data_IF_407565314165
#
_entry.id   IF_407565314165
#
_cell.length_a   1.000
_cell.length_b   1.000
_cell.length_c   1.000
_cell.angle_alpha   90.00
_cell.angle_beta   90.00
_cell.angle_gamma   90.00
#
_symmetry.space_group_name_H-M   'P 1'
#
loop_
_entity.id
_entity.type
_entity.pdbx_description
1 polymer ?
#
# COMPACT_ATOMS: atom_id res chain seq x y z
N UNK A 1 -54.07 26.00 22.96
CA UNK A 1 -52.84 25.95 23.95
C UNK A 1 -52.67 25.07 25.03
N UNK A 2 -52.32 23.65 24.32
CA UNK A 2 -52.36 23.05 25.55
C UNK A 2 -51.53 22.84 26.07
N UNK A 3 -50.84 23.05 27.26
CA UNK A 3 -49.98 23.40 27.90
C UNK A 3 -49.68 22.01 28.45
N UNK A 4 -48.64 21.71 28.12
CA UNK A 4 -47.72 20.46 28.63
C UNK A 4 -47.85 20.47 30.36
N UNK A 5 -48.26 19.55 30.80
CA UNK A 5 -48.12 19.23 32.06
C UNK A 5 -46.55 19.15 32.60
N UNK A 6 -46.34 20.47 33.45
CA UNK A 6 -45.02 20.60 34.21
C UNK A 6 -45.01 19.63 35.34
N UNK A 7 -43.58 18.15 34.98
CA UNK A 7 -44.09 16.99 35.40
C UNK A 7 -42.82 17.84 36.52
N UNK A 8 -42.89 17.78 37.67
CA UNK A 8 -41.59 18.22 38.44
C UNK A 8 -40.57 17.45 38.26
N UNK A 9 -39.35 18.05 38.43
CA UNK A 9 -37.59 17.52 38.39
C UNK A 9 -37.76 16.69 39.33
N UNK A 10 -37.78 15.01 39.31
CA UNK A 10 -37.31 13.83 39.76
C UNK A 10 -36.11 13.97 40.13
N UNK A 11 -35.44 14.60 41.73
CA UNK A 11 -34.61 14.67 42.66
C UNK A 11 -33.98 13.60 42.45
N UNK A 12 -32.84 12.98 41.56
CA UNK A 12 -32.16 11.58 41.68
C UNK A 12 -30.99 11.72 42.90
N UNK A 13 -30.96 11.45 43.75
CA UNK A 13 -30.42 11.44 44.95
C UNK A 13 -29.19 10.07 45.59
N UNK A 14 -28.36 10.04 45.57
CA UNK A 14 -27.63 8.47 46.43
C UNK A 14 -28.42 8.78 48.02
N UNK A 15 -28.75 7.21 48.17
CA UNK A 15 -28.91 7.19 49.83
C UNK A 15 -28.46 8.57 50.84
N UNK A 16 -27.48 8.68 50.16
CA UNK A 16 -26.33 9.06 51.55
C UNK A 16 -26.73 10.77 51.52
N UNK A 17 -27.76 11.55 50.00
CA UNK A 17 -28.00 12.18 50.19
C UNK A 17 -27.53 13.67 49.36
N UNK A 18 -25.89 12.93 48.75
CA UNK A 18 -25.68 13.13 47.62
C UNK A 18 -26.39 13.16 46.21
N UNK A 19 -25.94 14.15 45.16
CA UNK A 19 -27.06 14.09 44.02
C UNK A 19 -26.42 13.34 43.50
N UNK A 20 -26.96 12.27 42.20
CA UNK A 20 -25.73 11.70 41.74
C UNK A 20 -25.86 12.61 40.48
N UNK A 21 -24.43 12.91 40.52
CA UNK A 21 -23.76 13.79 39.34
C UNK A 21 -24.23 13.24 38.23
N UNK A 22 -25.08 13.65 36.85
CA UNK A 22 -25.27 13.40 35.75
C UNK A 22 -24.37 13.05 35.60
N UNK A 23 -24.21 12.16 34.36
CA UNK A 23 -22.85 11.97 33.55
C UNK A 23 -23.02 13.43 32.46
N UNK A 24 -22.19 14.05 32.70
CA UNK A 24 -21.89 15.21 31.91
C UNK A 24 -22.10 14.98 30.57
N UNK A 25 -22.60 15.45 30.10
CA UNK A 25 -23.35 14.98 28.54
C UNK A 25 -21.89 15.59 27.89
N UNK A 26 -21.29 15.39 26.97
CA UNK A 26 -20.28 15.95 26.73
C UNK A 26 -20.54 17.48 26.21
N UNK A 27 -19.61 18.45 26.54
CA UNK A 27 -20.40 19.91 26.37
C UNK A 27 -20.44 19.96 25.12
N UNK A 28 -21.57 20.57 24.42
CA UNK A 28 -21.36 20.30 23.20
C UNK A 28 -20.06 21.72 22.69
N UNK A 29 -19.58 21.11 21.84
CA UNK A 29 -17.88 21.14 21.80
C UNK A 29 -18.01 22.91 21.21
N UNK A 30 -16.89 23.66 21.99
CA UNK A 30 -15.85 24.95 21.62
C UNK A 30 -16.10 24.72 20.43
N UNK A 31 -15.89 25.41 19.60
CA UNK A 31 -16.05 26.12 17.90
C UNK A 31 -15.05 25.31 17.52
N UNK A 32 -13.20 25.52 18.31
CA UNK A 32 -12.36 25.31 18.46
C UNK A 32 -12.19 23.75 17.95
N UNK A 33 -13.10 22.64 18.77
CA UNK A 33 -13.15 21.19 18.76
C UNK A 33 -13.37 20.92 17.34
N UNK A 34 -14.18 21.80 16.84
CA UNK A 34 -14.64 21.51 15.51
C UNK A 34 -13.73 21.85 14.41
N UNK A 35 -12.90 22.76 14.97
CA UNK A 35 -11.61 22.92 13.85
C UNK A 35 -10.78 21.97 13.88
N UNK A 36 -10.58 21.64 14.97
CA UNK A 36 -9.50 20.42 15.46
C UNK A 36 -9.92 18.91 14.42
N UNK A 37 -10.96 19.00 14.62
CA UNK A 37 -11.49 17.14 13.80
C UNK A 37 -11.22 17.41 12.35
N UNK A 38 -11.98 19.06 11.60
CA UNK A 38 -11.41 18.92 10.30
C UNK A 38 -10.47 19.22 10.15
N UNK A 39 -9.47 20.05 10.88
CA UNK A 39 -8.02 19.97 9.98
C UNK A 39 -7.27 18.37 10.63
N UNK A 40 -7.63 17.96 11.60
CA UNK A 40 -6.95 16.08 11.52
C UNK A 40 -7.59 15.79 10.67
N UNK A 41 -8.81 15.57 10.27
CA UNK A 41 -9.47 14.80 8.82
C UNK A 41 -8.63 15.19 7.55
N UNK A 42 -8.45 16.33 7.24
CA UNK A 42 -7.68 17.50 6.11
C UNK A 42 -6.54 16.73 6.46
N UNK A 43 -5.53 16.72 7.44
CA UNK A 43 -3.76 16.28 7.66
C UNK A 43 -3.72 14.93 7.30
N UNK A 44 -4.96 13.95 7.40
CA UNK A 44 -4.95 12.48 7.28
C UNK A 44 -5.27 12.27 5.59
N UNK A 45 -6.29 12.83 5.28
CA UNK A 45 -6.36 13.23 3.76
C UNK A 45 -4.93 13.22 3.03
N UNK A 46 -4.16 14.48 3.78
CA UNK A 46 -3.25 14.77 2.72
C UNK A 46 -1.95 13.87 2.87
N UNK A 47 -1.92 13.47 4.09
CA UNK A 47 -0.33 12.13 4.35
C UNK A 47 -1.26 11.58 3.61
N UNK A 48 -2.38 10.32 3.70
CA UNK A 48 -2.29 9.34 2.32
C UNK A 48 -2.22 9.80 1.23
N UNK A 49 -2.41 10.84 0.54
CA UNK A 49 -2.58 11.45 -0.83
C UNK A 49 -0.95 11.55 -0.66
N UNK A 50 -0.15 12.05 0.05
CA UNK A 50 1.55 12.37 0.00
C UNK A 50 2.38 10.95 -0.13
N UNK A 51 1.49 10.32 1.17
CA UNK A 51 2.08 8.94 1.01
C UNK A 51 2.19 7.77 -0.21
N UNK A 52 1.17 8.28 -0.72
CA UNK A 52 0.87 7.63 -2.16
C UNK A 52 1.74 8.38 -3.64
N UNK A 53 1.37 8.90 -3.05
CA UNK A 53 2.72 10.16 -4.47
C UNK A 53 4.23 9.30 -4.12
N UNK A 54 4.74 9.65 -2.70
CA UNK A 54 6.15 9.16 -2.83
C UNK A 54 6.12 7.72 -3.29
N UNK A 55 5.18 6.46 -2.90
CA UNK A 55 5.07 5.49 -3.30
C UNK A 55 5.16 5.28 -4.95
N UNK A 56 4.11 5.95 -5.30
CA UNK A 56 3.93 6.18 -7.04
C UNK A 56 5.65 6.51 -7.68
N UNK A 57 5.72 7.28 -6.85
CA UNK A 57 7.30 7.83 -7.57
C UNK A 57 8.51 7.40 -7.43
N UNK A 58 8.47 6.51 -6.27
CA UNK A 58 9.57 5.92 -6.02
C UNK A 58 9.89 4.31 -6.82
N UNK A 59 8.08 3.70 -7.01
CA UNK A 59 7.96 3.18 -8.04
C UNK A 59 8.40 2.98 -9.47
N UNK A 60 8.27 4.33 -10.29
CA UNK A 60 8.73 4.81 -11.40
C UNK A 60 9.87 5.38 -11.16
N UNK A 61 10.98 5.50 -10.75
CA UNK A 61 12.30 5.92 -10.17
C UNK A 61 13.12 4.01 -10.45
N UNK A 62 12.60 3.07 -9.27
CA UNK A 62 13.23 2.12 -9.56
C UNK A 62 12.82 1.38 -11.08
N UNK A 63 11.44 1.45 -11.61
CA UNK A 63 11.11 0.90 -13.15
C UNK A 63 12.19 1.67 -13.90
N UNK A 64 12.50 2.90 -14.08
CA UNK A 64 13.15 3.64 -14.18
C UNK A 64 14.73 3.24 -14.89
N UNK A 65 15.13 2.84 -13.37
CA UNK A 65 16.56 1.81 -13.54
C UNK A 65 16.38 0.27 -13.91
N UNK A 66 15.72 0.22 -13.81
CA UNK A 66 15.36 -1.47 -13.94
C UNK A 66 15.37 -1.66 -15.64
N UNK A 67 14.27 -0.62 -16.25
CA UNK A 67 14.44 -0.83 -17.52
C UNK A 67 16.08 -0.65 -18.37
N UNK A 68 17.14 0.35 -17.94
CA UNK A 68 18.04 -0.33 -18.83
C UNK A 68 18.62 -1.59 -18.56
N UNK A 69 18.49 -1.61 -17.02
CA UNK A 69 19.69 -3.14 -16.51
C UNK A 69 19.12 -4.33 -17.10
N UNK A 70 17.49 -4.64 -17.69
CA UNK A 70 17.02 -5.76 -18.06
C UNK A 70 17.65 -5.48 -19.82
N UNK A 71 17.36 -4.27 -20.14
CA UNK A 71 17.97 -4.11 -21.67
C UNK A 71 19.39 -4.86 -21.73
N UNK A 72 19.91 -3.93 -20.76
CA UNK A 72 21.49 -4.64 -20.82
C UNK A 72 21.52 -6.33 -20.88
N UNK A 73 21.26 -6.73 -19.86
CA UNK A 73 21.18 -8.11 -19.35
C UNK A 73 20.67 -9.15 -20.64
N UNK A 74 19.15 -8.41 -21.04
CA UNK A 74 19.00 -9.48 -22.66
C UNK A 74 20.11 -9.06 -23.46
N UNK A 75 20.56 -8.12 -23.98
CA UNK A 75 21.64 -7.84 -24.91
C UNK A 75 22.75 -9.19 -24.75
N UNK A 76 22.74 -9.16 -23.38
CA UNK A 76 24.55 -9.98 -22.94
C UNK A 76 24.05 -11.24 -23.41
N UNK A 77 22.39 -11.86 -22.74
CA UNK A 77 22.29 -12.95 -22.58
C UNK A 77 22.08 -13.44 -24.13
N UNK A 78 21.76 -12.45 -25.07
CA UNK A 78 21.13 -12.62 -26.56
C UNK A 78 22.66 -12.81 -27.17
N UNK A 79 23.49 -12.18 -26.88
CA UNK A 79 24.60 -11.90 -27.32
C UNK A 79 25.74 -13.15 -27.19
N UNK A 80 25.42 -13.84 -25.92
CA UNK A 80 26.17 -15.05 -25.16
C UNK A 80 25.61 -16.74 -26.11
N UNK A 81 24.30 -16.00 -26.21
CA UNK A 81 23.61 -17.33 -27.41
C UNK A 81 23.79 -17.39 -28.41
N UNK A 82 24.02 -16.20 -29.03
CA UNK A 82 24.61 -16.39 -30.45
C UNK A 82 25.60 -16.37 -30.54
N UNK A 83 26.72 -16.12 -30.07
CA UNK A 83 28.10 -16.61 -30.18
C UNK A 83 28.09 -18.43 -29.98
N UNK A 84 27.54 -18.45 -29.23
CA UNK A 84 27.24 -20.17 -28.78
C UNK A 84 26.67 -20.94 -29.79
N UNK A 85 25.65 -20.21 -30.54
CA UNK A 85 24.91 -20.96 -32.01
C UNK A 85 25.99 -20.63 -33.64
N UNK A 86 26.42 -20.02 -33.11
CA UNK A 86 27.96 -19.05 -34.40
C UNK A 86 28.73 -20.64 -34.29
N UNK A 87 29.78 -20.72 -33.15
CA UNK A 87 30.38 -21.95 -32.82
C UNK A 87 29.55 -23.17 -33.27
N UNK A 88 28.53 -23.43 -32.66
CA UNK A 88 27.82 -24.67 -33.18
C UNK A 88 27.55 -24.90 -34.46
N UNK A 89 27.18 -23.78 -35.22
CA UNK A 89 26.96 -24.14 -36.73
C UNK A 89 28.11 -24.07 -37.37
N UNK A 90 29.27 -23.90 -37.39
CA UNK A 90 30.75 -24.30 -37.67
C UNK A 90 31.05 -25.92 -37.68
N UNK A 91 30.28 -26.83 -37.23
CA UNK A 91 30.80 -28.47 -37.63
C UNK A 91 29.23 -28.26 -38.90
N UNK A 92 29.36 -29.02 -39.91
CA UNK A 92 28.92 -29.54 -40.58
C UNK A 92 27.89 -30.68 -40.67
N UNK A 93 27.08 -30.61 -39.84
CA UNK A 93 26.14 -31.35 -38.83
C UNK A 93 25.58 -31.70 -37.70
N UNK A 94 25.67 -30.06 -37.27
CA UNK A 94 24.85 -29.97 -35.46
C UNK A 94 23.67 -29.26 -35.48
N UNK A 95 22.76 -29.87 -36.20
CA UNK A 95 21.42 -29.14 -35.15
C UNK A 95 21.40 -28.84 -34.22
N UNK A 96 20.40 -28.08 -33.81
CA UNK A 96 20.26 -27.84 -32.14
C UNK A 96 19.06 -29.57 -31.62
N UNK A 97 19.72 -30.29 -31.31
CA UNK A 97 19.03 -31.63 -31.10
C UNK A 97 19.70 -32.92 -30.91
N UNK A 98 21.08 -33.36 -31.61
CA UNK A 98 21.22 -34.19 -31.61
C UNK A 98 22.20 -34.62 -30.27
N UNK A 99 21.68 -35.82 -29.08
CA UNK A 99 22.48 -35.58 -28.01
C UNK A 99 23.62 -36.58 -28.76
N UNK A 100 25.22 -36.65 -28.34
CA UNK A 100 26.21 -37.68 -29.13
C UNK A 100 26.14 -39.01 -28.27
N UNK A 101 25.06 -39.45 -29.03
CA UNK A 101 25.01 -41.25 -29.06
C UNK A 101 26.42 -41.83 -29.22
N UNK A 102 27.10 -42.32 -27.97
CA UNK A 102 28.23 -42.42 -27.12
C UNK A 102 27.81 -43.83 -27.91
N UNK A 103 28.34 -44.59 -28.60
CA UNK A 103 27.88 -46.46 -29.36
C UNK A 103 29.32 -46.97 -28.75
N UNK A 104 28.88 -47.53 -27.36
CA UNK A 104 30.18 -48.60 -26.79
C UNK A 104 29.98 -49.71 -27.63
N UNK A 105 30.82 -50.03 -28.43
CA UNK A 105 30.79 -51.27 -29.01
C UNK A 105 31.55 -51.69 -27.84
N UNK A 106 31.05 -53.09 -27.40
CA UNK A 106 31.12 -53.98 -26.42
C UNK A 106 32.28 -55.63 -27.12
#
# INVERSE_FOLDING_TARGET
MLQAPHQPPVLDMTPEGEFRDAPQAPRRGSRLDRVLIRLGGAAVLAAVVAGGLVMAASAVLLLGLLIPVVIVAGLVGFATLWWRARRAGGRPGGGPGMPAFVIIRR
#
